data_IF_834592148147
#
_entry.id   IF_834592148147
#
_cell.length_a   1.000
_cell.length_b   1.000
_cell.length_c   1.000
_cell.angle_alpha   90.00
_cell.angle_beta   90.00
_cell.angle_gamma   90.00
#
_symmetry.space_group_name_H-M   'P 1'
#
loop_
_entity.id
_entity.type
_entity.pdbx_description
1 polymer ?
#
# COMPACT_ATOMS: atom_id res chain seq x y z
N UNK A 1 10.08 3.59 -11.64
CA UNK A 1 8.79 2.69 -11.40
C UNK A 1 7.83 3.48 -11.65
N UNK A 2 6.33 2.76 -12.13
CA UNK A 2 5.77 4.10 -12.68
C UNK A 2 5.00 4.72 -11.63
N UNK A 3 4.60 5.92 -11.70
CA UNK A 3 3.56 6.64 -10.41
C UNK A 3 1.77 6.07 -11.38
N UNK A 4 1.08 6.03 -9.93
CA UNK A 4 -0.22 5.27 -10.20
C UNK A 4 -1.13 6.01 -9.63
N UNK A 5 -1.34 7.27 -8.81
CA UNK A 5 -2.21 8.09 -8.56
C UNK A 5 -1.09 9.60 -8.06
N UNK A 6 -2.34 10.23 -8.18
CA UNK A 6 -1.28 11.62 -7.62
C UNK A 6 -2.29 12.32 -6.45
N UNK A 7 -1.71 13.29 -5.31
CA UNK A 7 -2.34 13.44 -4.17
C UNK A 7 -2.52 15.10 -4.85
N UNK A 8 -3.36 15.80 -4.56
CA UNK A 8 -3.43 17.43 -5.08
C UNK A 8 -4.21 17.80 -3.92
N UNK A 9 -3.46 19.10 -3.28
CA UNK A 9 -3.76 19.89 -2.33
C UNK A 9 -3.71 20.90 -3.02
N UNK A 10 -5.35 21.23 -2.52
CA UNK A 10 -6.37 22.44 -2.87
C UNK A 10 -5.84 23.64 -2.28
N UNK A 11 -4.99 24.66 -2.29
CA UNK A 11 -4.50 25.81 -1.78
C UNK A 11 -5.10 27.21 -2.04
N UNK A 12 -6.42 27.20 -3.45
CA UNK A 12 -7.30 27.97 -3.64
C UNK A 12 -8.47 27.56 -4.54
N UNK A 13 -9.69 27.78 -4.32
CA UNK A 13 -11.03 27.48 -5.16
C UNK A 13 -11.25 27.59 -6.45
N UNK A 14 -11.13 26.30 -6.94
CA UNK A 14 -10.97 27.04 -8.28
C UNK A 14 -12.17 25.71 -9.02
N UNK A 15 -12.42 26.02 -10.76
CA UNK A 15 -13.75 24.83 -10.89
C UNK A 15 -12.47 23.99 -12.29
N UNK A 16 -12.72 22.60 -12.41
CA UNK A 16 -12.02 21.73 -13.60
C UNK A 16 -13.28 21.43 -14.19
N UNK A 17 -13.11 21.32 -15.41
CA UNK A 17 -14.26 20.56 -15.97
C UNK A 17 -13.47 19.37 -16.46
N UNK A 18 -14.64 18.03 -16.08
CA UNK A 18 -14.05 16.48 -16.21
C UNK A 18 -15.59 15.82 -16.93
N UNK A 19 -15.06 16.01 -18.30
CA UNK A 19 -15.97 15.37 -18.99
C UNK A 19 -17.21 16.15 -19.88
N UNK A 20 -18.25 15.79 -18.84
CA UNK A 20 -19.18 16.91 -18.97
C UNK A 20 -19.63 17.87 -17.86
N UNK A 21 -18.83 17.63 -16.79
CA UNK A 21 -19.47 17.99 -15.46
C UNK A 21 -17.95 18.76 -14.97
N UNK A 22 -18.64 20.44 -14.87
CA UNK A 22 -17.52 21.34 -14.09
C UNK A 22 -17.79 21.36 -12.18
N UNK A 23 -16.20 20.77 -12.17
CA UNK A 23 -16.72 20.35 -10.64
C UNK A 23 -15.90 21.42 -10.08
N UNK A 24 -16.31 21.79 -8.61
CA UNK A 24 -15.54 22.94 -7.84
C UNK A 24 -14.89 22.21 -6.85
N UNK A 25 -13.61 22.15 -6.96
CA UNK A 25 -12.27 22.09 -5.71
C UNK A 25 -12.38 23.08 -4.91
N UNK A 26 -12.77 22.78 -3.74
CA UNK A 26 -12.78 23.76 -2.69
C UNK A 26 -11.28 23.98 -1.86
N UNK A 27 -10.88 25.10 -1.54
CA UNK A 27 -9.50 25.32 -0.65
C UNK A 27 -9.40 24.25 0.56
N UNK A 28 -8.69 23.99 1.12
CA UNK A 28 -8.26 22.97 2.27
C UNK A 28 -9.13 21.48 1.92
N UNK A 29 -9.42 20.88 0.83
CA UNK A 29 -9.45 19.54 0.22
C UNK A 29 -8.13 19.28 -0.10
N UNK A 30 -8.58 17.73 -0.28
CA UNK A 30 -7.61 17.06 -0.75
C UNK A 30 -7.90 15.84 -1.83
N UNK A 31 -7.50 16.15 -3.03
CA UNK A 31 -8.07 15.35 -4.29
C UNK A 31 -7.14 14.02 -4.71
N UNK A 32 -7.38 12.87 -4.18
CA UNK A 32 -6.90 11.26 -5.08
C UNK A 32 -7.08 11.22 -6.25
N UNK A 33 -6.54 11.28 -7.63
CA UNK A 33 -6.59 11.44 -8.87
C UNK A 33 -6.08 10.20 -9.40
N UNK A 34 -6.19 9.19 -10.23
CA UNK A 34 -5.48 8.64 -11.38
C UNK A 34 -4.14 9.24 -11.56
N UNK A 35 -3.09 8.93 -11.75
CA UNK A 35 -1.89 9.25 -12.27
C UNK A 35 -2.22 9.82 -14.01
N UNK A 36 -3.26 9.56 -15.22
CA UNK A 36 -2.91 9.32 -16.06
C UNK A 36 -3.84 10.98 -16.60
N UNK A 37 -4.84 10.97 -15.17
CA UNK A 37 -5.36 12.07 -15.32
C UNK A 37 -5.14 13.10 -14.62
N UNK A 38 -4.00 13.48 -13.78
CA UNK A 38 -3.75 14.89 -13.29
C UNK A 38 -3.31 16.17 -14.54
N UNK A 39 -3.39 16.02 -15.31
CA UNK A 39 -3.26 16.63 -16.53
C UNK A 39 -4.79 17.50 -16.59
N UNK A 40 -5.75 17.14 -16.15
CA UNK A 40 -6.52 18.18 -15.97
C UNK A 40 -6.59 19.19 -14.68
N UNK A 41 -5.39 19.60 -13.93
CA UNK A 41 -5.42 20.25 -13.17
C UNK A 41 -3.73 21.13 -13.97
N UNK A 42 -3.35 21.00 -14.76
CA UNK A 42 -2.20 21.73 -15.58
C UNK A 42 -2.49 22.96 -15.61
N UNK A 43 -3.61 23.48 -15.61
CA UNK A 43 -4.33 25.01 -16.21
C UNK A 43 -4.40 25.63 -14.58
N UNK A 44 -4.47 25.02 -13.76
CA UNK A 44 -4.66 25.51 -12.19
C UNK A 44 -3.42 25.52 -11.29
N UNK A 45 -2.50 25.06 -11.61
CA UNK A 45 -1.39 24.54 -10.82
C UNK A 45 -0.81 25.71 -10.18
N UNK A 46 -1.07 27.17 -10.27
CA UNK A 46 -0.71 28.00 -9.08
C UNK A 46 -1.87 27.56 -8.11
N UNK A 47 -3.06 26.96 -8.46
CA UNK A 47 -3.83 27.20 -6.84
C UNK A 47 -3.36 25.54 -6.94
N UNK A 48 -2.91 24.56 -6.77
CA UNK A 48 -2.82 23.07 -6.08
C UNK A 48 -1.29 23.02 -5.76
N UNK A 49 -1.15 22.06 -4.79
CA UNK A 49 0.26 21.14 -4.66
C UNK A 49 -0.13 19.91 -4.95
N UNK A 50 0.75 19.13 -6.10
CA UNK A 50 0.31 17.60 -6.94
C UNK A 50 1.85 17.08 -5.94
N UNK A 51 1.95 16.02 -5.88
CA UNK A 51 2.31 14.93 -5.42
C UNK A 51 2.39 13.62 -6.08
N UNK A 52 3.30 13.40 -7.06
CA UNK A 52 2.86 11.73 -7.64
C UNK A 52 3.05 10.71 -6.58
N UNK A 53 2.69 9.47 -6.85
CA UNK A 53 2.65 8.84 -5.60
C UNK A 53 2.57 6.95 -6.21
N UNK A 54 4.04 6.61 -6.20
CA UNK A 54 4.69 5.61 -6.96
C UNK A 54 3.73 4.29 -6.62
N UNK A 55 3.63 2.86 -7.22
CA UNK A 55 2.64 1.83 -6.98
C UNK A 55 3.57 1.13 -5.90
N UNK A 56 4.68 1.23 -5.64
CA UNK A 56 5.38 0.65 -4.68
C UNK A 56 5.21 1.76 -2.94
N UNK A 57 4.82 2.73 -3.43
CA UNK A 57 4.57 3.32 -1.83
C UNK A 57 3.11 3.09 -1.37
N UNK A 58 1.87 2.56 -2.71
CA UNK A 58 0.60 2.28 -2.22
C UNK A 58 0.98 0.79 -1.60
N UNK A 59 1.66 -0.05 -2.22
CA UNK A 59 2.28 -1.55 -2.28
C UNK A 59 2.62 -1.05 -0.97
N UNK A 60 3.96 -0.53 -0.15
CA UNK A 60 4.05 -0.25 1.31
C UNK A 60 2.68 -0.06 2.35
N UNK A 61 2.10 1.07 1.90
CA UNK A 61 0.62 1.60 2.34
C UNK A 61 -0.26 0.27 2.92
N UNK A 62 -0.70 -0.67 1.88
CA UNK A 62 -1.28 -2.06 2.36
C UNK A 62 -0.41 -2.55 2.80
N UNK A 63 0.89 -2.66 3.12
CA UNK A 63 1.69 -3.34 3.80
C UNK A 63 2.09 -3.12 5.65
N UNK A 64 1.81 -1.92 5.56
CA UNK A 64 2.43 -1.11 7.44
C UNK A 64 0.86 -1.05 7.77
N UNK A 65 -0.73 -0.87 7.22
CA UNK A 65 -1.56 -0.74 7.93
C UNK A 65 -1.76 -2.25 8.07
N UNK A 66 -2.63 -2.53 10.00
CA UNK A 66 -3.52 -3.27 10.04
C UNK A 66 -5.18 -2.52 9.31
N UNK A 67 -5.30 -2.85 7.91
CA UNK A 67 -6.59 -3.01 7.28
C UNK A 67 -7.79 -3.07 7.74
N UNK A 68 -8.47 -2.57 7.65
CA UNK A 68 -9.67 -2.77 7.90
C UNK A 68 -10.40 -3.47 6.46
N UNK A 69 -11.13 -4.43 6.56
CA UNK A 69 -11.47 -5.23 5.29
C UNK A 69 -12.12 -3.69 4.96
N UNK A 70 -11.66 -3.45 3.33
CA UNK A 70 -12.08 -2.58 2.43
C UNK A 70 -12.81 -3.66 1.23
N UNK A 71 -13.68 -2.46 0.63
CA UNK A 71 -14.52 -3.06 -0.18
C UNK A 71 -13.72 -2.76 -1.69
N UNK A 72 -13.37 -4.04 -2.39
CA UNK A 72 -13.01 -4.26 -3.64
C UNK A 72 -14.29 -3.72 -4.64
N UNK A 73 -14.12 -3.31 -5.62
CA UNK A 73 -15.22 -2.76 -6.89
C UNK A 73 -14.91 -2.94 -8.02
N UNK A 74 -15.64 -3.64 -8.42
CA UNK A 74 -15.79 -3.69 -9.74
C UNK A 74 -15.04 -2.12 -10.35
N UNK A 75 -16.20 -1.02 -10.35
CA UNK A 75 -15.25 0.21 -10.59
C UNK A 75 -15.12 0.92 -10.25
N UNK A 76 -13.88 1.62 -10.49
CA UNK A 76 -13.44 3.33 -9.30
C UNK A 76 -13.59 4.07 -10.15
N UNK A 77 -14.03 4.99 -9.12
CA UNK A 77 -14.03 6.92 -9.26
C UNK A 77 -12.44 7.26 -10.48
N UNK A 78 -12.62 7.73 -10.87
CA UNK A 78 -11.44 8.53 -11.36
C UNK A 78 -10.84 9.40 -10.85
N UNK A 79 -11.46 10.17 -9.35
CA UNK A 79 -10.55 11.13 -8.38
C UNK A 79 -11.89 10.82 -7.11
N UNK A 80 -10.89 11.08 -6.41
CA UNK A 80 -11.69 10.95 -4.69
C UNK A 80 -11.37 12.20 -4.03
N UNK A 81 -12.49 13.53 -3.78
CA UNK A 81 -12.40 14.32 -2.83
C UNK A 81 -12.14 14.05 -1.53
N UNK A 82 -11.34 14.43 -0.65
CA UNK A 82 -10.98 13.88 0.95
C UNK A 82 -11.40 15.63 1.76
N UNK A 83 -12.17 15.16 2.78
CA UNK A 83 -11.74 16.35 3.73
C UNK A 83 -10.58 16.04 4.16
N UNK A 84 -9.73 17.49 4.18
CA UNK A 84 -8.18 17.21 4.90
C UNK A 84 -8.12 17.63 6.75
N UNK A 85 -8.43 17.02 7.48
CA UNK A 85 -8.60 17.55 8.44
C UNK A 85 -7.12 18.00 9.27
N UNK A 86 -6.38 17.46 8.78
CA UNK A 86 -4.67 18.48 8.89
C UNK A 86 -4.15 18.69 7.54
N UNK A 87 -5.07 20.23 7.13
CA UNK A 87 -4.31 20.60 5.97
C UNK A 87 -3.24 20.71 5.96
N UNK A 88 -2.79 21.82 7.64
CA UNK A 88 -1.11 22.21 7.74
C UNK A 88 -0.45 21.35 7.66
N UNK A 89 -0.47 20.37 8.27
CA UNK A 89 0.61 19.11 8.16
C UNK A 89 0.82 19.00 6.57
N UNK A 90 -0.46 18.33 5.84
CA UNK A 90 -0.11 17.70 5.04
C UNK A 90 0.62 18.47 3.73
N UNK A 91 0.14 19.82 3.68
CA UNK A 91 0.74 20.96 3.15
C UNK A 91 2.44 20.96 3.04
N UNK A 92 2.45 20.79 4.52
CA UNK A 92 4.30 21.08 5.28
C UNK A 92 4.89 19.36 4.35
N UNK A 93 4.24 18.29 4.42
CA UNK A 93 4.74 17.14 4.28
C UNK A 93 5.10 17.06 2.42
N UNK A 94 3.84 17.58 2.23
CA UNK A 94 4.22 18.06 0.15
C UNK A 94 4.76 18.93 -0.26
N UNK A 95 5.36 20.16 0.73
CA UNK A 95 6.30 21.07 0.53
C UNK A 95 7.56 20.60 0.13
N UNK A 96 7.99 19.45 1.53
CA UNK A 96 9.16 19.01 1.39
C UNK A 96 9.76 17.91 0.54
N UNK A 97 8.32 17.12 -0.39
CA UNK A 97 8.63 16.37 -1.09
C UNK A 97 8.91 17.45 -2.96
N UNK A 98 8.34 18.49 -2.50
CA UNK A 98 8.39 19.35 -4.11
C UNK A 98 9.52 20.33 -3.78
N UNK A 99 10.31 20.40 -2.44
CA UNK A 99 11.80 21.18 -2.26
C UNK A 99 13.30 20.30 -3.26
N UNK A 100 14.20 21.01 -3.77
CA UNK A 100 14.58 20.80 -4.84
C UNK A 100 15.33 19.53 -4.68
N UNK A 101 15.07 18.65 -5.20
CA UNK A 101 16.14 17.40 -5.72
C UNK A 101 16.83 16.73 -4.56
N UNK A 102 16.71 17.16 -3.22
CA UNK A 102 17.97 16.38 -1.60
C UNK A 102 17.44 15.45 -1.31
N UNK A 103 16.22 15.00 -1.76
CA UNK A 103 15.27 13.93 -0.91
C UNK A 103 15.87 12.89 -1.34
N UNK A 104 16.53 12.14 -0.73
CA UNK A 104 17.01 10.90 -0.70
C UNK A 104 15.70 9.84 -0.78
N UNK A 105 15.52 9.28 -2.26
CA UNK A 105 14.02 8.00 -2.94
C UNK A 105 13.75 7.61 -1.27
N UNK A 106 14.09 6.92 -0.09
CA UNK A 106 13.66 6.58 0.55
C UNK A 106 12.99 7.39 1.63
N UNK A 107 13.48 8.52 2.14
CA UNK A 107 12.67 9.53 2.64
C UNK A 107 11.50 9.91 1.69
N UNK A 108 11.72 10.23 0.34
CA UNK A 108 10.69 10.19 -0.57
C UNK A 108 9.15 9.67 0.00
N UNK A 109 9.87 8.68 -0.04
CA UNK A 109 8.48 7.09 -0.07
C UNK A 109 8.15 7.16 1.48
N UNK A 110 8.90 7.21 2.35
CA UNK A 110 8.54 7.68 4.10
C UNK A 110 7.17 9.07 4.23
N UNK A 111 7.69 9.77 3.56
CA UNK A 111 6.67 11.17 3.27
C UNK A 111 5.60 11.02 2.79
N UNK A 112 5.25 10.00 1.56
CA UNK A 112 4.31 9.94 0.79
C UNK A 112 3.80 8.95 1.37
N UNK A 113 4.06 7.84 2.30
CA UNK A 113 3.15 7.02 2.98
C UNK A 113 2.76 7.90 4.46
N UNK A 114 3.25 9.00 5.13
CA UNK A 114 2.66 10.32 5.53
C UNK A 114 1.35 10.79 4.96
N UNK A 115 1.53 11.22 4.17
CA UNK A 115 0.67 11.58 3.30
C UNK A 115 -0.74 11.04 2.83
N UNK A 116 -0.67 9.76 2.59
CA UNK A 116 -1.56 8.55 1.93
C UNK A 116 -2.22 8.53 3.55
N UNK A 117 -1.29 8.51 4.75
CA UNK A 117 -1.68 7.38 6.20
C UNK A 117 -2.79 8.77 6.85
N UNK A 118 -3.03 10.47 6.64
CA UNK A 118 -3.48 11.51 6.68
C UNK A 118 -4.88 11.64 5.89
N UNK A 119 -4.54 10.59 4.88
CA UNK A 119 -5.34 10.59 3.79
C UNK A 119 -6.27 9.37 4.36
N UNK A 120 -6.03 8.61 4.96
CA UNK A 120 -6.59 7.09 4.59
C UNK A 120 -7.74 6.79 6.00
N UNK A 121 -8.37 7.99 6.94
CA UNK A 121 -8.90 7.67 7.73
C UNK A 121 -10.47 6.65 7.20
N UNK A 122 -10.66 7.65 5.58
CA UNK A 122 -12.11 6.73 4.88
C UNK A 122 -11.38 5.64 4.53
N UNK A 123 -12.43 4.21 4.65
CA UNK A 123 -12.19 3.02 3.71
C UNK A 123 -12.60 3.36 2.26
N UNK A 124 -12.96 4.42 1.71
CA UNK A 124 -12.96 4.63 0.32
C UNK A 124 -11.75 5.06 -0.24
N UNK A 125 -11.04 5.79 0.66
CA UNK A 125 -9.65 6.46 0.16
C UNK A 125 -8.46 4.55 0.10
N UNK A 126 -8.65 3.89 0.38
CA UNK A 126 -8.13 2.01 0.72
C UNK A 126 -8.98 1.81 -0.23
N UNK A 127 -9.77 1.90 -1.01
CA UNK A 127 -10.17 1.50 -2.12
C UNK A 127 -10.13 1.80 -3.50
N UNK A 128 -10.08 3.51 -3.25
CA UNK A 128 -9.32 3.92 -4.41
C UNK A 128 -8.05 3.92 -4.89
N UNK A 129 -7.48 3.80 -4.19
CA UNK A 129 -5.65 3.44 -3.63
C UNK A 129 -5.69 1.94 -4.30
N UNK A 130 -6.13 1.02 -4.29
CA UNK A 130 -6.53 -0.54 -4.59
C UNK A 130 -6.66 -0.34 -5.98
N UNK A 131 -7.88 0.49 -6.59
CA UNK A 131 -8.37 0.81 -8.02
C UNK A 131 -7.15 1.38 -8.62
N UNK A 132 -6.43 1.89 -8.38
CA UNK A 132 -5.03 2.56 -9.03
C UNK A 132 -3.91 1.52 -9.00
N UNK A 133 -3.71 0.50 -8.43
CA UNK A 133 -2.98 -0.73 -8.58
C UNK A 133 -2.77 -1.19 -10.28
N UNK A 134 -1.89 -1.11 -10.77
CA UNK A 134 -1.54 -1.74 -12.28
C UNK A 134 -1.55 -3.61 -11.66
N UNK A 135 -0.44 -4.09 -11.26
CA UNK A 135 -0.37 -5.43 -11.38
C UNK A 135 -1.75 -5.83 -10.46
N UNK A 136 -1.99 -7.22 -11.11
CA UNK A 136 -2.79 -8.54 -10.26
C UNK A 136 -1.76 -8.76 -9.04
N UNK A 137 -0.65 -8.87 -9.04
CA UNK A 137 -0.29 -9.39 -7.88
C UNK A 137 0.00 -8.51 -6.65
N UNK A 138 0.59 -7.21 -7.37
CA UNK A 138 0.03 -5.36 -6.07
C UNK A 138 -1.85 -6.19 -5.72
N UNK A 139 -2.52 -6.47 -6.44
CA UNK A 139 -4.08 -6.40 -5.88
C UNK A 139 -4.14 -7.40 -4.94
N UNK A 140 -3.43 -8.37 -5.62
CA UNK A 140 -3.53 -9.82 -4.55
C UNK A 140 -3.01 -9.81 -3.04
N UNK A 141 -2.20 -8.93 -2.83
CA UNK A 141 -0.77 -8.63 -1.45
C UNK A 141 -1.41 -7.88 -1.24
N UNK A 142 -2.55 -6.70 -1.52
CA UNK A 142 -3.05 -5.84 -0.74
C UNK A 142 -4.87 -6.89 -0.16
N UNK A 143 -5.03 -7.41 -0.98
CA UNK A 143 -6.13 -8.19 -0.17
C UNK A 143 -5.70 -9.29 0.87
N UNK A 144 -4.40 -9.60 0.49
CA UNK A 144 -3.60 -10.86 1.44
C UNK A 144 -2.95 -9.83 3.02
N UNK A 145 -2.89 -8.70 2.56
CA UNK A 145 -2.60 -7.68 4.06
C UNK A 145 -4.08 -7.61 4.97
N UNK A 146 -5.50 -7.58 4.37
CA UNK A 146 -6.41 -7.22 5.13
C UNK A 146 -6.57 -8.22 6.40
N UNK A 147 -5.93 -9.62 6.59
CA UNK A 147 -5.41 -10.59 7.16
C UNK A 147 -4.55 -11.58 6.76
N UNK A 148 -3.51 -11.06 7.34
CA UNK A 148 -2.19 -12.08 6.69
C UNK A 148 -2.97 -13.31 7.67
N UNK A 149 -3.28 -13.72 8.56
CA UNK A 149 -3.38 -15.08 9.41
C UNK A 149 -4.22 -15.92 8.62
N UNK A 150 -5.18 -15.23 7.87
CA UNK A 150 -6.07 -15.53 7.13
C UNK A 150 -5.82 -17.11 6.41
N UNK A 151 -6.86 -18.28 6.73
CA UNK A 151 -6.34 -19.38 5.72
C UNK A 151 -7.13 -19.19 3.62
N UNK A 152 -5.96 -18.15 2.91
CA UNK A 152 -6.77 -17.62 2.20
C UNK A 152 -6.77 -18.51 1.08
N UNK A 153 -7.87 -18.66 0.19
CA UNK A 153 -7.97 -19.92 -0.86
C UNK A 153 -7.79 -19.21 -2.33
N UNK A 154 -7.27 -19.57 -3.69
CA UNK A 154 -7.13 -18.98 -4.43
C UNK A 154 -9.07 -18.54 -4.96
N UNK A 155 -10.05 -19.54 -4.20
CA UNK A 155 -11.45 -19.10 -4.49
C UNK A 155 -11.54 -17.59 -3.97
N UNK A 156 -11.37 -17.28 -2.96
CA UNK A 156 -11.56 -15.88 -1.94
C UNK A 156 -11.01 -14.72 -2.85
N UNK A 157 -9.84 -14.73 -2.95
CA UNK A 157 -9.33 -13.91 -4.01
C UNK A 157 -10.05 -13.75 -5.27
N UNK A 158 -10.07 -14.69 -6.39
CA UNK A 158 -10.62 -14.82 -7.51
C UNK A 158 -12.29 -14.01 -7.31
N UNK A 159 -13.42 -14.25 -6.35
CA UNK A 159 -14.41 -14.11 -6.26
C UNK A 159 -13.92 -12.51 -5.55
N UNK A 160 -13.05 -11.79 -5.00
CA UNK A 160 -13.26 -10.45 -4.55
C UNK A 160 -12.77 -9.60 -5.51
N UNK A 161 -11.71 -10.42 -6.53
CA UNK A 161 -11.63 -9.26 -7.92
C UNK A 161 -12.43 -9.79 -9.09
N UNK A 162 -13.64 -10.28 -8.85
CA UNK A 162 -14.37 -10.31 -9.98
C UNK A 162 -13.90 -11.73 -11.11
N UNK A 163 -13.00 -12.36 -10.72
CA UNK A 163 -12.09 -13.11 -11.74
C UNK A 163 -12.72 -14.92 -11.49
N UNK A 164 -12.60 -15.57 -12.47
CA UNK A 164 -12.27 -16.81 -12.17
C UNK A 164 -10.85 -17.11 -11.72
N UNK A 165 -11.24 -18.41 -11.03
CA UNK A 165 -9.58 -18.99 -10.53
C UNK A 165 -8.95 -19.69 -11.48
N UNK A 166 -9.37 -19.98 -13.08
CA UNK A 166 -8.37 -20.44 -14.00
C UNK A 166 -7.98 -18.80 -14.93
N UNK A 167 -8.37 -17.78 -14.67
CA UNK A 167 -8.11 -16.41 -15.25
C UNK A 167 -7.41 -15.95 -14.34
N UNK A 168 -6.96 -16.14 -12.78
CA UNK A 168 -6.23 -15.37 -11.86
C UNK A 168 -4.88 -16.03 -12.07
N UNK A 169 -5.26 -17.11 -12.00
CA UNK A 169 -3.90 -17.95 -12.10
C UNK A 169 -3.22 -17.92 -13.46
N UNK A 170 -3.75 -17.66 -14.54
CA UNK A 170 -3.12 -17.54 -15.84
C UNK A 170 -2.02 -15.64 -15.57
N UNK A 171 -2.91 -14.64 -15.08
CA UNK A 171 -2.71 -13.80 -15.13
C UNK A 171 -1.61 -13.80 -14.20
N UNK A 172 -1.96 -14.20 -13.10
CA UNK A 172 -0.43 -13.98 -11.96
C UNK A 172 0.74 -15.40 -12.82
N UNK A 173 0.81 -15.68 -13.53
CA UNK A 173 1.80 -16.18 -14.34
C UNK A 173 2.22 -15.49 -15.44
N UNK A 174 1.23 -14.81 -16.16
CA UNK A 174 1.87 -13.51 -17.15
C UNK A 174 2.84 -12.78 -16.20
N UNK A 175 2.58 -12.61 -15.36
CA UNK A 175 3.40 -11.46 -13.85
C UNK A 175 4.57 -12.65 -13.33
N UNK A 176 4.80 -13.69 -13.74
CA UNK A 176 5.54 -14.64 -13.14
C UNK A 176 5.80 -14.76 -11.72
N UNK A 177 4.51 -14.98 -11.63
CA UNK A 177 4.01 -14.86 -10.11
C UNK A 177 3.01 -16.24 -9.70
N UNK A 178 2.82 -16.65 -8.87
CA UNK A 178 1.87 -17.85 -8.10
C UNK A 178 1.06 -17.11 -6.61
N UNK A 179 0.38 -17.83 -6.91
CA UNK A 179 -0.57 -17.56 -5.70
C UNK A 179 -0.03 -17.60 -4.48
N UNK A 180 0.21 -19.17 -4.37
CA UNK A 180 0.81 -19.59 -3.19
C UNK A 180 2.27 -18.95 -2.43
N UNK A 181 3.13 -18.39 -3.73
CA UNK A 181 4.53 -18.03 -3.56
C UNK A 181 4.05 -16.59 -2.95
N UNK A 182 3.18 -15.55 -3.21
CA UNK A 182 2.69 -14.58 -3.01
C UNK A 182 2.19 -14.63 -1.34
N UNK A 183 1.19 -15.53 -1.44
CA UNK A 183 0.94 -15.90 0.44
C UNK A 183 2.13 -16.09 1.04
N UNK A 184 3.08 -16.72 0.78
CA UNK A 184 4.11 -17.29 1.43
C UNK A 184 5.02 -16.34 1.37
N UNK A 185 5.49 -15.54 0.48
CA UNK A 185 6.18 -14.36 0.98
C UNK A 185 5.95 -12.88 1.94
N UNK A 186 4.48 -12.93 1.63
CA UNK A 186 3.77 -11.68 2.60
C UNK A 186 3.98 -12.32 3.54
N UNK A 187 3.95 -13.42 3.95
CA UNK A 187 4.10 -14.26 5.46
C UNK A 187 5.51 -14.15 5.95
N UNK A 188 6.13 -14.65 5.46
CA UNK A 188 8.18 -14.18 5.64
C UNK A 188 8.68 -12.80 5.94
N UNK A 189 7.84 -11.96 5.04
CA UNK A 189 8.29 -10.92 5.54
C UNK A 189 7.21 -9.86 6.98
N UNK A 190 6.20 -10.66 6.65
CA UNK A 190 5.68 -10.13 8.42
C UNK A 190 6.31 -10.80 9.61
N UNK A 191 6.77 -11.82 9.05
CA UNK A 191 7.72 -12.46 10.74
C UNK A 191 8.54 -12.10 10.69
N UNK A 192 9.63 -11.78 9.48
CA UNK A 192 10.97 -10.99 9.89
C UNK A 192 10.23 -9.98 10.35
N UNK A 193 9.92 -9.26 10.04
CA UNK A 193 9.55 -7.91 10.58
C UNK A 193 9.00 -8.11 12.44
N UNK A 194 8.41 -8.90 12.74
CA UNK A 194 7.92 -9.17 14.20
C UNK A 194 9.34 -10.06 14.73
N UNK A 195 10.10 -10.98 14.36
CA UNK A 195 11.04 -11.12 14.27
C UNK A 195 12.36 -10.09 15.41
N UNK A 196 12.39 -8.67 14.24
CA UNK A 196 13.00 -7.94 14.09
C UNK A 196 12.60 -6.78 15.38
N UNK A 197 11.73 -6.86 16.14
CA UNK A 197 11.31 -6.36 17.08
C UNK A 197 11.61 -7.13 18.98
N UNK A 198 11.81 -8.34 18.74
CA UNK A 198 12.14 -9.03 19.55
C UNK A 198 10.86 -9.01 20.53
N UNK A 199 9.98 -9.05 20.34
CA UNK A 199 8.52 -8.23 20.97
C UNK A 199 7.63 -9.85 21.26
N UNK A 200 7.86 -10.53 20.35
CA UNK A 200 7.06 -11.75 20.27
C UNK A 200 7.92 -13.13 20.75
N UNK A 201 7.31 -14.41 20.99
CA UNK A 201 7.78 -15.39 21.18
C UNK A 201 7.82 -15.88 19.54
N UNK A 202 8.75 -17.39 18.85
CA UNK A 202 8.66 -17.91 17.81
C UNK A 202 7.05 -18.64 17.65
N UNK A 203 6.66 -19.08 18.92
CA UNK A 203 5.05 -19.37 18.45
C UNK A 203 4.11 -18.17 17.94
N UNK A 204 4.15 -16.99 19.15
CA UNK A 204 3.25 -16.07 18.77
C UNK A 204 3.46 -15.28 17.43
N UNK A 205 4.41 -15.55 17.09
CA UNK A 205 5.09 -15.20 15.43
C UNK A 205 4.13 -15.84 14.61
N UNK A 206 4.41 -16.93 14.49
CA UNK A 206 3.84 -18.04 14.01
C UNK A 206 2.34 -18.17 13.54
N UNK A 207 1.70 -18.25 14.97
CA UNK A 207 -0.06 -17.66 14.73
C UNK A 207 -0.12 -16.01 13.86
N UNK A 208 0.43 -14.73 14.73
CA UNK A 208 0.06 -13.70 13.67
C UNK A 208 0.19 -13.80 12.09
N UNK A 209 1.32 -14.69 11.39
CA UNK A 209 1.39 -15.23 10.43
C UNK A 209 0.41 -16.70 9.85
N UNK A 210 -0.33 -16.84 10.56
CA UNK A 210 -1.11 -17.76 10.43
C UNK A 210 -0.71 -19.32 10.06
N UNK A 211 -0.06 -19.68 11.14
CA UNK A 211 0.83 -21.05 10.90
C UNK A 211 0.14 -21.32 12.45
N UNK A 212 -0.79 -22.51 12.12
CA UNK A 212 -1.53 -22.91 13.30
C UNK A 212 -0.16 -24.49 13.75
N UNK A 213 0.48 -24.70 13.44
CA UNK A 213 2.03 -25.46 13.43
C UNK A 213 2.78 -24.67 13.63
N UNK A 214 3.68 -24.30 14.92
CA UNK A 214 4.61 -23.50 15.22
C UNK A 214 5.81 -24.81 14.34
N UNK A 215 6.16 -26.48 14.45
CA UNK A 215 7.26 -26.44 14.20
C UNK A 215 7.15 -26.70 12.50
N UNK A 216 5.73 -26.89 11.87
CA UNK A 216 6.08 -26.28 10.32
C UNK A 216 6.02 -24.99 9.93
N UNK A 217 6.20 -23.68 11.03
CA UNK A 217 6.49 -22.44 10.71
C UNK A 217 8.04 -22.20 10.80
N UNK A 218 8.42 -22.73 11.48
CA UNK A 218 10.41 -22.71 11.50
C UNK A 218 10.75 -23.76 10.73
N UNK A 219 10.26 -24.65 10.25
CA UNK A 219 10.81 -25.34 9.18
C UNK A 219 10.88 -24.65 7.63
N UNK A 220 9.36 -24.01 7.36
CA UNK A 220 9.31 -23.11 6.15
C UNK A 220 10.28 -21.20 6.51
N UNK A 221 10.24 -21.31 7.77
CA UNK A 221 11.14 -19.69 7.41
C UNK A 221 12.55 -20.32 7.46
N UNK A 222 12.86 -21.52 8.16
CA UNK A 222 14.50 -22.10 7.57
C UNK A 222 14.69 -22.17 5.90
N UNK A 223 13.30 -22.94 5.84
CA UNK A 223 13.81 -23.03 4.13
C UNK A 223 13.69 -21.57 3.15
N UNK A 224 12.65 -20.47 3.77
CA UNK A 224 13.05 -19.20 3.01
C UNK A 224 14.03 -18.56 3.69
N UNK A 225 15.01 -18.33 4.66
CA UNK A 225 15.46 -17.07 5.23
C UNK A 225 16.83 -17.80 5.51
N UNK A 226 17.02 -19.58 5.16
CA UNK A 226 18.16 -20.15 5.36
C UNK A 226 18.46 -20.46 6.59
N UNK A 227 18.28 -19.99 7.90
CA UNK A 227 18.18 -20.13 9.12
C UNK A 227 16.72 -19.95 9.80
N UNK A 228 17.06 -20.84 11.08
CA UNK A 228 15.73 -20.83 11.63
C UNK A 228 15.16 -19.54 13.02
N UNK A 229 14.05 -18.91 13.07
CA UNK A 229 13.32 -18.38 13.96
C UNK A 229 14.52 -17.41 14.76
N UNK A 230 14.68 -18.59 15.75
CA UNK A 230 15.47 -17.75 16.82
C UNK A 230 16.83 -17.44 16.32
N UNK A 231 17.79 -17.98 15.63
CA UNK A 231 18.82 -17.66 15.32
C UNK A 231 19.11 -16.42 14.48
N UNK A 232 17.82 -16.39 13.55
CA UNK A 232 17.84 -15.06 13.02
C UNK A 232 17.49 -14.03 14.46
N UNK A 233 16.63 -13.97 14.83
CA UNK A 233 16.45 -13.26 16.09
C UNK A 233 18.10 -12.47 16.67
N UNK A 234 18.70 -13.58 16.85
CA UNK A 234 19.49 -13.09 17.85
C UNK A 234 20.98 -12.75 16.48
N UNK A 235 20.70 -12.79 15.95
CA UNK A 235 21.74 -11.94 14.65
C UNK A 235 21.54 -11.08 14.18
N UNK A 236 20.44 -10.43 14.23
CA UNK A 236 20.14 -9.17 14.18
C UNK A 236 20.60 -8.39 15.59
N UNK A 237 20.34 -8.81 16.82
CA UNK A 237 20.69 -8.51 17.99
C UNK A 237 22.20 -7.73 18.11
N UNK A 238 22.63 -9.00 17.56
CA UNK A 238 24.63 -9.18 17.60
C UNK A 238 24.62 -7.89 16.53
N UNK A 239 24.26 -7.81 15.61
CA UNK A 239 24.40 -6.64 14.86
C UNK A 239 24.21 -5.04 15.20
N UNK A 240 23.07 -5.05 15.74
CA UNK A 240 22.71 -3.78 16.49
C UNK A 240 23.60 -3.15 17.62
N UNK A 241 24.35 -4.36 18.35
CA UNK A 241 24.79 -3.84 19.43
C UNK A 241 26.36 -3.17 18.89
N UNK A 242 26.82 -3.47 17.58
CA UNK A 242 27.79 -3.69 17.56
C UNK A 242 27.58 -2.08 16.52
N UNK A 243 26.87 -1.51 16.57
CA UNK A 243 26.89 -0.02 15.44
C UNK A 243 26.31 0.89 17.38
#
# INVERSE_FOLDING_TARGET
>A
MPYICSIILVLNSFDVRIGKEDILFKKGSAVLIDYNLKDFFSSNIDHVMIVDVEEKTVNDFFKSNTLSPFSVRRFYPAYLMVECEDFSLLKNLIACLNCDGRTVGFVRNQISLACLAILSSEKIVQSFLFGCLNSLGSKVKAIIHTDISAAWRLCDISSRLYLSESLLKRKLKHEDLSFSKLILEERMVMAERLLSYNLYSVGKVAEICGYENTSYFVSVFRRYFGVPPHQYSSRLFLEKDMM
#
